data_IF_643445761771
#
_entry.id   IF_643445761771
#
_cell.length_a   1.000
_cell.length_b   1.000
_cell.length_c   1.000
_cell.angle_alpha   90.00
_cell.angle_beta   90.00
_cell.angle_gamma   90.00
#
_symmetry.space_group_name_H-M   'P 1'
#
loop_
_entity.id
_entity.type
_entity.pdbx_description
1 polymer ?
#
# COMPACT_ATOMS: atom_id res chain seq x y z
N UNK A 1 14.43 15.46 15.90
CA UNK A 1 14.46 14.70 16.90
C UNK A 1 14.35 13.57 16.56
N UNK A 2 15.78 12.69 17.09
CA UNK A 2 15.93 11.24 16.33
C UNK A 2 14.83 10.45 17.34
N UNK A 3 13.60 9.62 16.71
CA UNK A 3 12.97 8.89 17.39
C UNK A 3 13.43 7.20 18.29
N UNK A 4 14.34 6.87 17.07
CA UNK A 4 14.74 5.37 17.04
C UNK A 4 15.40 5.09 18.20
N UNK A 5 16.15 5.71 19.12
CA UNK A 5 16.99 5.20 20.43
C UNK A 5 16.32 4.17 21.77
N UNK A 6 14.91 3.92 21.67
CA UNK A 6 14.61 3.06 22.75
C UNK A 6 13.81 2.12 22.50
N UNK A 7 13.42 1.69 21.14
CA UNK A 7 12.27 1.02 20.60
C UNK A 7 13.47 -0.37 20.33
N UNK A 8 12.82 -1.60 20.15
CA UNK A 8 13.05 -3.00 19.99
C UNK A 8 12.91 -2.62 18.48
N UNK A 9 13.92 -2.95 17.68
CA UNK A 9 14.32 -3.40 16.16
C UNK A 9 13.71 -4.48 16.04
N UNK A 10 12.80 -4.59 15.33
CA UNK A 10 11.77 -6.27 15.18
C UNK A 10 13.23 -7.02 14.12
N UNK A 11 13.10 -8.05 14.58
CA UNK A 11 13.92 -9.54 13.28
C UNK A 11 13.04 -10.18 12.24
N UNK A 12 13.50 -9.34 10.87
CA UNK A 12 12.82 -10.35 10.10
C UNK A 12 12.92 -11.97 10.11
N UNK A 13 11.70 -12.81 9.15
CA UNK A 13 11.80 -13.77 8.80
C UNK A 13 12.94 -14.16 7.84
N UNK A 14 13.22 -13.18 7.16
CA UNK A 14 14.64 -13.15 6.44
C UNK A 14 14.61 -11.64 5.79
N UNK A 15 16.13 -11.61 4.77
CA UNK A 15 16.67 -10.64 4.18
C UNK A 15 16.50 -11.19 2.41
N UNK A 16 16.48 -9.53 2.04
CA UNK A 16 15.50 -9.94 0.76
C UNK A 16 14.24 -9.56 -0.06
N UNK A 17 14.23 -10.00 -1.32
CA UNK A 17 12.85 -9.71 -1.77
C UNK A 17 12.40 -11.22 -2.19
N UNK A 18 10.69 -11.50 -1.48
CA UNK A 18 10.09 -12.68 -1.89
C UNK A 18 8.84 -12.10 -2.39
N UNK A 19 8.23 -13.27 -3.42
CA UNK A 19 6.82 -13.22 -4.44
C UNK A 19 6.14 -14.33 -3.46
N UNK A 20 4.74 -13.57 -3.27
CA UNK A 20 3.67 -14.38 -2.85
C UNK A 20 2.43 -13.92 -4.39
N UNK A 21 2.33 -15.32 -4.70
CA UNK A 21 1.38 -15.48 -5.69
C UNK A 21 0.04 -16.13 -5.22
N UNK A 22 0.30 -16.74 -4.58
CA UNK A 22 -1.39 -18.36 -4.46
C UNK A 22 -2.28 -17.32 -3.32
N UNK A 23 -2.49 -15.87 -3.76
CA UNK A 23 -3.39 -15.24 -2.79
C UNK A 23 -4.54 -15.34 -2.69
N UNK A 24 -5.29 -15.29 -2.29
CA UNK A 24 -6.98 -15.99 -1.90
C UNK A 24 -7.89 -14.70 -2.56
N UNK A 25 -8.18 -14.40 -3.75
CA UNK A 25 -9.06 -13.03 -3.74
C UNK A 25 -10.41 -12.93 -2.87
N UNK A 26 -11.02 -14.01 -1.96
CA UNK A 26 -11.54 -14.01 -1.36
C UNK A 26 -11.38 -13.34 0.20
N UNK A 27 -10.04 -13.97 0.05
CA UNK A 27 -9.41 -13.09 1.53
C UNK A 27 -8.77 -12.05 1.31
N UNK A 28 -8.76 -11.68 0.24
CA UNK A 28 -8.18 -9.79 0.16
C UNK A 28 -9.89 -8.96 0.03
N UNK A 29 -10.92 -9.74 -0.47
CA UNK A 29 -12.21 -9.69 -0.36
C UNK A 29 -12.23 -9.22 1.01
N UNK A 30 -11.79 -9.56 2.19
CA UNK A 30 -11.95 -9.24 3.30
C UNK A 30 -11.41 -8.00 3.82
N UNK A 31 -10.93 -7.43 2.83
CA UNK A 31 -10.18 -5.69 3.07
C UNK A 31 -10.64 -4.80 2.21
N UNK A 32 -12.02 -5.31 1.42
CA UNK A 32 -12.53 -4.36 0.64
C UNK A 32 -12.74 -3.43 1.77
N UNK A 33 -12.82 -1.89 1.11
CA UNK A 33 -13.90 -0.79 2.22
C UNK A 33 -15.40 -0.36 1.16
N UNK A 34 -15.90 -1.20 1.69
CA UNK A 34 -17.24 -0.77 0.80
C UNK A 34 -17.74 0.92 0.52
N UNK A 35 -16.77 1.29 2.00
CA UNK A 35 -17.89 2.89 1.89
C UNK A 35 -16.95 3.85 0.65
N UNK A 36 -15.81 3.21 0.73
CA UNK A 36 -14.74 4.28 -0.32
C UNK A 36 -15.16 3.50 -1.85
N UNK A 37 -15.30 2.18 -2.26
CA UNK A 37 -15.72 1.47 -3.15
C UNK A 37 -17.15 2.42 -3.84
N UNK A 38 -18.11 2.10 -3.33
CA UNK A 38 -19.56 2.39 -3.10
C UNK A 38 -19.69 3.78 -3.51
N UNK A 39 -19.01 4.74 -2.40
CA UNK A 39 -19.26 6.72 -3.11
C UNK A 39 -18.07 6.85 -3.23
N UNK A 40 -17.10 6.87 -3.37
CA UNK A 40 -15.82 7.39 -4.24
C UNK A 40 -15.67 6.67 -5.48
N UNK A 41 -15.39 5.52 -5.71
CA UNK A 41 -15.15 4.69 -6.70
C UNK A 41 -16.51 5.25 -7.93
N UNK A 42 -17.84 4.37 -7.22
CA UNK A 42 -18.64 3.96 -8.12
C UNK A 42 -19.76 5.62 -7.81
N UNK A 43 -19.43 6.61 -7.40
CA UNK A 43 -20.14 7.15 -7.27
C UNK A 43 -21.70 7.74 -6.25
N UNK A 44 -21.85 5.98 -6.17
CA UNK A 44 -23.44 6.35 -5.07
C UNK A 44 -23.47 7.19 -3.50
N UNK A 45 -23.49 8.43 -3.98
CA UNK A 45 -23.81 9.39 -2.88
C UNK A 45 -24.96 9.88 -2.45
N UNK A 46 -25.03 10.22 -1.05
CA UNK A 46 -25.96 10.66 -0.39
C UNK A 46 -26.70 11.86 -1.17
N UNK A 47 -27.62 11.76 -1.73
CA UNK A 47 -28.18 12.81 -2.36
C UNK A 47 -28.80 13.59 -1.66
N UNK A 48 -28.96 15.14 -1.26
CA UNK A 48 -28.83 16.75 -0.88
C UNK A 48 -31.02 16.36 -0.26
N UNK A 49 -30.79 16.15 1.15
CA UNK A 49 -32.55 15.83 1.47
C UNK A 49 -32.73 14.51 1.85
N UNK A 50 -31.78 13.79 1.85
CA UNK A 50 -31.79 11.71 1.53
C UNK A 50 -31.69 11.59 3.46
N UNK A 51 -32.53 11.40 4.27
CA UNK A 51 -31.94 10.91 5.78
C UNK A 51 -30.86 9.49 5.37
N UNK A 52 -30.25 9.34 6.67
CA UNK A 52 -29.21 8.21 6.83
C UNK A 52 -29.51 6.78 6.31
N UNK A 53 -30.80 6.61 7.03
CA UNK A 53 -31.37 5.65 7.09
C UNK A 53 -32.06 5.14 5.59
N UNK A 54 -32.64 6.15 4.93
CA UNK A 54 -32.93 6.07 3.27
C UNK A 54 -31.57 5.62 2.26
N UNK A 55 -30.71 6.49 2.60
CA UNK A 55 -29.23 6.20 1.74
C UNK A 55 -28.94 4.56 2.68
N UNK A 56 -28.48 4.26 3.71
CA UNK A 56 -28.16 2.79 4.03
C UNK A 56 -29.22 1.37 2.91
N UNK A 57 -30.40 1.89 3.32
CA UNK A 57 -31.24 0.80 2.31
C UNK A 57 -31.28 0.85 1.02
N UNK A 58 -30.85 1.65 0.50
CA UNK A 58 -30.12 2.39 -0.66
C UNK A 58 -28.76 1.46 -1.15
N UNK A 59 -28.37 1.26 -0.59
CA UNK A 59 -26.94 0.61 -0.94
C UNK A 59 -27.05 -0.97 -0.47
N UNK A 60 -28.18 -1.15 0.38
CA UNK A 60 -28.22 -2.43 1.00
C UNK A 60 -28.93 -3.61 -0.60
N UNK A 61 -30.00 -2.16 -1.03
CA UNK A 61 -30.76 -2.94 -1.62
C UNK A 61 -30.61 -2.72 -3.62
N UNK A 62 -29.60 -1.79 -3.61
CA UNK A 62 -29.21 -1.45 -4.58
C UNK A 62 -28.14 -1.64 -5.44
N UNK A 63 -27.31 -1.53 -4.24
CA UNK A 63 -25.05 -1.42 -4.48
C UNK A 63 -24.70 -2.59 -4.13
N UNK A 64 -25.33 -3.41 -3.07
CA UNK A 64 -24.85 -4.43 -2.93
C UNK A 64 -24.93 -5.51 -3.34
N UNK A 65 -25.56 -5.64 -3.88
CA UNK A 65 -26.23 -6.66 -5.37
C UNK A 65 -25.09 -6.37 -6.21
N UNK A 66 -25.13 -5.02 -6.94
CA UNK A 66 -24.04 -4.85 -8.12
C UNK A 66 -22.84 -5.35 -7.71
N UNK A 67 -22.21 -4.54 -6.35
CA UNK A 67 -20.75 -5.88 -5.57
C UNK A 67 -20.71 -7.52 -5.73
N UNK A 68 -21.99 -8.02 -5.71
CA UNK A 68 -21.85 -9.32 -5.53
C UNK A 68 -21.90 -9.83 -6.71
N UNK A 69 -22.22 -8.87 -7.73
CA UNK A 69 -22.40 -9.54 -9.10
C UNK A 69 -20.57 -9.26 -9.60
N UNK A 70 -20.38 -8.23 -9.64
CA UNK A 70 -18.81 -7.71 -10.18
C UNK A 70 -17.57 -8.82 -8.90
N UNK A 71 -17.65 -8.85 -8.02
CA UNK A 71 -17.09 -10.17 -6.87
C UNK A 71 -17.04 -11.30 -7.78
N UNK A 72 -18.11 -11.63 -8.07
CA UNK A 72 -18.17 -13.11 -8.24
C UNK A 72 -17.88 -12.68 -10.00
N UNK A 73 -17.88 -11.84 -10.68
CA UNK A 73 -17.59 -12.22 -12.08
C UNK A 73 -16.13 -12.03 -12.12
N UNK A 74 -15.65 -11.38 -11.22
CA UNK A 74 -13.87 -11.08 -11.21
C UNK A 74 -13.59 -12.33 -10.73
N UNK A 75 -13.95 -13.38 -9.86
CA UNK A 75 -13.27 -14.63 -9.22
C UNK A 75 -14.14 -15.31 -10.20
N UNK A 76 -14.95 -15.82 -10.56
CA UNK A 76 -15.32 -16.59 -12.21
C UNK A 76 -14.43 -16.58 -13.57
N UNK A 77 -14.01 -15.55 -13.44
CA UNK A 77 -13.48 -15.16 -15.06
C UNK A 77 -11.52 -15.05 -14.23
N UNK A 78 -10.85 -15.09 -13.41
CA UNK A 78 -10.24 -14.72 -13.17
C UNK A 78 -9.43 -13.09 -13.33
N UNK A 79 -10.16 -12.08 -13.24
CA UNK A 79 -10.03 -10.88 -13.87
C UNK A 79 -8.90 -10.30 -13.05
N UNK A 80 -9.14 -10.61 -11.57
CA UNK A 80 -8.26 -9.94 -10.73
C UNK A 80 -7.14 -11.45 -10.18
N UNK A 81 -5.90 -10.87 -10.27
CA UNK A 81 -4.69 -11.59 -9.97
C UNK A 81 -4.44 -11.26 -8.93
N UNK A 82 -4.35 -11.37 -7.33
CA UNK A 82 -3.42 -10.79 -6.39
C UNK A 82 -2.28 -11.10 -5.78
N UNK A 83 -1.15 -10.39 -6.15
CA UNK A 83 0.07 -11.28 -6.78
C UNK A 83 1.08 -9.18 -5.34
N UNK A 84 1.93 -10.29 -5.28
CA UNK A 84 2.57 -9.52 -3.76
C UNK A 84 4.01 -10.16 -4.17
N UNK A 85 5.58 -8.83 -3.99
CA UNK A 85 6.62 -8.64 -3.88
C UNK A 85 6.74 -7.77 -2.63
N UNK A 86 7.21 -8.35 -1.83
CA UNK A 86 7.83 -7.33 -0.64
C UNK A 86 9.40 -7.99 0.26
N UNK A 87 10.06 -7.29 0.59
CA UNK A 87 11.20 -7.73 1.41
C UNK A 87 11.77 -7.25 2.00
N UNK A 88 12.64 -7.33 3.21
CA UNK A 88 13.02 -7.23 4.67
C UNK A 88 14.61 -6.38 4.41
N UNK A 89 15.14 -5.57 4.33
CA UNK A 89 16.44 -5.07 4.40
C UNK A 89 17.19 -4.01 5.52
N UNK A 90 18.44 -4.29 6.10
CA UNK A 90 19.25 -3.90 6.51
C UNK A 90 19.27 -2.08 6.41
N UNK A 91 18.96 -1.34 7.60
CA UNK A 91 18.87 -0.25 6.64
C UNK A 91 19.45 1.21 8.63
N UNK A 92 19.86 2.09 7.71
CA UNK A 92 20.35 2.77 9.00
C UNK A 92 20.08 4.42 7.71
N UNK A 93 19.52 5.18 8.99
CA UNK A 93 19.88 7.08 8.20
C UNK A 93 20.60 7.66 8.64
N UNK A 94 21.28 8.46 7.01
CA UNK A 94 21.69 9.57 7.52
C UNK A 94 21.52 10.55 7.40
N UNK A 95 20.62 11.52 8.12
CA UNK A 95 20.20 12.39 8.18
C UNK A 95 18.37 12.87 7.31
N UNK A 96 18.49 13.22 6.53
CA UNK A 96 17.04 12.65 5.41
C UNK A 96 17.13 11.77 4.39
N UNK A 97 18.40 10.94 4.15
CA UNK A 97 18.68 9.83 3.46
C UNK A 97 18.37 8.59 4.13
N UNK A 98 18.04 7.66 3.75
CA UNK A 98 17.18 6.05 4.19
C UNK A 98 18.51 5.21 3.51
N UNK A 99 19.67 4.94 3.76
CA UNK A 99 20.82 4.09 3.03
C UNK A 99 20.38 2.39 2.98
N UNK A 100 20.36 1.85 2.40
CA UNK A 100 19.51 0.01 2.44
C UNK A 100 20.83 -0.37 1.57
N UNK A 101 21.72 -1.37 2.45
CA UNK A 101 22.39 -2.39 2.73
C UNK A 101 22.28 -3.73 1.86
N UNK A 102 23.68 -4.00 1.60
CA UNK A 102 23.57 -5.49 1.09
C UNK A 102 23.32 -6.47 1.90
N UNK A 103 23.51 -7.74 2.34
CA UNK A 103 23.04 -8.94 3.00
C UNK A 103 24.38 -8.90 3.95
N UNK A 104 25.23 -8.23 3.59
CA UNK A 104 27.04 -8.00 4.58
C UNK A 104 26.44 -7.20 5.62
N UNK A 105 25.19 -6.16 5.53
CA UNK A 105 24.94 -4.79 6.35
C UNK A 105 25.74 -4.41 6.72
N UNK A 106 26.98 -3.83 5.39
CA UNK A 106 27.67 -2.94 5.08
C UNK A 106 27.90 -2.35 3.89
N UNK A 107 28.07 -2.81 3.18
CA UNK A 107 28.11 -2.11 1.93
C UNK A 107 26.42 -1.91 1.19
N UNK A 108 26.54 -0.01 1.20
CA UNK A 108 25.88 0.41 1.02
C UNK A 108 25.35 0.08 -0.85
N UNK A 109 23.68 -0.44 -1.00
CA UNK A 109 23.56 -0.64 -2.06
C UNK A 109 22.36 0.05 -2.67
N UNK A 110 21.52 0.82 -2.00
CA UNK A 110 20.50 1.40 -2.45
C UNK A 110 20.23 2.98 -1.61
N UNK A 111 20.31 4.13 -1.51
CA UNK A 111 19.96 5.30 -0.78
C UNK A 111 18.89 6.17 -1.12
N UNK A 112 18.16 6.49 -0.24
CA UNK A 112 16.44 7.04 -0.90
C UNK A 112 16.69 7.94 0.31
N UNK A 113 16.01 9.21 -0.64
CA UNK A 113 15.97 10.73 -0.02
C UNK A 113 14.72 10.73 0.48
N UNK A 114 14.19 11.55 1.23
CA UNK A 114 12.67 11.79 2.29
C UNK A 114 12.98 13.37 2.44
N UNK A 115 12.02 14.23 1.84
CA UNK A 115 11.57 15.38 2.15
C UNK A 115 11.10 15.13 3.74
N UNK A 116 11.33 16.47 4.49
CA UNK A 116 11.12 16.78 6.01
C UNK A 116 9.87 17.83 6.11
N UNK A 117 9.01 17.25 6.78
CA UNK A 117 8.25 18.58 6.88
C UNK A 117 8.75 19.60 7.69
N UNK A 118 8.15 21.12 6.57
CA UNK A 118 8.50 22.14 7.37
C UNK A 118 7.69 23.29 7.82
N UNK A 119 6.25 22.44 7.55
CA UNK A 119 4.93 23.94 8.24
C UNK A 119 4.62 23.25 9.65
N UNK A 120 5.28 22.26 10.00
CA UNK A 120 5.31 21.97 11.57
C UNK A 120 5.92 22.24 12.61
N UNK A 121 6.11 22.12 13.46
CA UNK A 121 7.04 22.21 14.43
C UNK A 121 8.03 20.99 14.83
N UNK A 122 7.19 19.98 14.30
CA UNK A 122 7.57 18.72 14.90
C UNK A 122 8.71 17.79 13.52
N UNK A 123 8.50 18.69 12.65
CA UNK A 123 9.45 18.64 11.17
C UNK A 123 9.84 17.19 11.16
N UNK A 124 9.00 15.96 10.68
CA UNK A 124 9.20 14.96 10.83
C UNK A 124 9.70 14.42 9.48
N UNK A 125 10.32 13.24 9.30
CA UNK A 125 10.54 12.90 8.09
C UNK A 125 10.94 11.33 8.11
N UNK A 126 10.52 10.46 7.07
CA UNK A 126 10.39 8.85 6.98
C UNK A 126 11.69 8.94 7.63
N UNK A 127 12.89 9.04 7.52
CA UNK A 127 13.70 8.93 8.17
C UNK A 127 14.42 8.65 9.85
N UNK A 128 13.71 9.51 10.34
CA UNK A 128 13.56 9.75 12.00
C UNK A 128 12.94 8.78 12.58
N UNK A 129 12.86 7.63 11.86
CA UNK A 129 12.52 6.34 13.14
C UNK A 129 13.62 5.36 12.34
N UNK A 130 14.27 5.14 12.05
CA UNK A 130 15.46 4.51 12.05
C UNK A 130 16.96 5.12 12.27
N UNK A 131 17.37 4.26 13.07
CA UNK A 131 18.76 4.29 13.71
C UNK A 131 19.82 4.86 12.64
N UNK A 132 20.30 5.65 13.46
CA UNK A 132 21.38 6.66 12.34
C UNK A 132 22.29 5.42 12.22
N UNK A 133 23.31 6.15 11.31
CA UNK A 133 24.63 5.31 10.72
C UNK A 133 25.97 5.80 11.81
N UNK A 134 25.84 6.95 12.62
CA UNK A 134 26.27 7.25 14.10
C UNK A 134 25.73 5.97 15.06
N UNK A 135 24.73 5.33 15.20
CA UNK A 135 24.24 4.11 15.79
C UNK A 135 24.96 3.25 15.72
N UNK A 136 25.53 2.48 17.00
CA UNK A 136 25.70 1.13 16.71
C UNK A 136 24.56 -0.16 16.50
N UNK A 137 23.32 -0.03 16.13
CA UNK A 137 22.44 0.21 16.30
C UNK A 137 22.06 -0.05 14.29
N UNK A 138 22.21 -1.39 13.25
CA UNK A 138 21.38 -1.79 12.19
C UNK A 138 19.40 -2.08 12.53
N UNK A 139 18.84 -1.49 11.55
CA UNK A 139 18.12 -0.99 11.59
C UNK A 139 17.20 -2.01 10.66
N UNK A 140 15.99 -2.25 10.37
CA UNK A 140 15.37 -3.14 8.97
C UNK A 140 14.13 -2.13 8.68
N UNK A 141 13.74 -2.40 7.56
CA UNK A 141 13.00 -1.80 6.42
C UNK A 141 12.70 -2.49 5.58
N UNK A 142 10.81 -2.56 5.84
CA UNK A 142 10.63 -3.88 4.57
C UNK A 142 9.69 -2.68 3.35
N UNK A 143 9.82 -3.22 2.40
CA UNK A 143 9.54 -2.52 1.37
C UNK A 143 8.39 -3.44 0.30
N UNK A 144 7.39 -3.29 0.21
CA UNK A 144 6.31 -3.72 -0.64
C UNK A 144 5.82 -3.48 -2.10
N UNK A 145 5.52 -3.81 -2.70
CA UNK A 145 4.92 -3.58 -4.29
C UNK A 145 3.59 -5.08 -4.54
N UNK A 146 2.30 -4.19 -4.73
CA UNK A 146 1.57 -4.94 -4.74
C UNK A 146 0.83 -5.04 -6.26
N UNK A 147 0.12 -6.54 -6.99
CA UNK A 147 -0.75 -5.33 -8.01
C UNK A 147 -1.86 -6.14 -8.35
N UNK A 148 -2.91 -6.62 -8.59
CA UNK A 148 -3.94 -6.89 -8.95
C UNK A 148 -4.00 -7.71 -10.80
N UNK A 149 -2.56 -7.45 -11.14
CA UNK A 149 -2.32 -8.13 -12.50
C UNK A 149 -2.98 -7.02 -13.65
N UNK A 150 -2.98 -7.34 -15.15
CA UNK A 150 -3.42 -7.07 -15.85
C UNK A 150 -4.42 -6.95 -16.39
N UNK A 151 -5.28 -8.02 -16.42
CA UNK A 151 -6.21 -8.82 -17.17
C UNK A 151 -7.26 -7.59 -16.63
N UNK A 152 -7.52 -7.20 -15.62
CA UNK A 152 -8.73 -6.44 -15.73
C UNK A 152 -8.50 -4.92 -16.33
N UNK A 153 -7.37 -4.75 -17.01
CA UNK A 153 -7.32 -3.75 -17.42
C UNK A 153 -7.77 -3.66 -19.10
N UNK A 154 -7.42 -4.80 -19.24
CA UNK A 154 -7.75 -5.68 -20.43
C UNK A 154 -9.24 -5.49 -20.72
N UNK A 155 -10.07 -6.04 -19.88
CA UNK A 155 -11.22 -6.44 -19.76
C UNK A 155 -12.36 -4.45 -19.23
N UNK A 156 -11.35 -3.61 -18.93
CA UNK A 156 -11.84 -2.18 -18.89
C UNK A 156 -12.02 -1.84 -19.98
N UNK A 157 -10.79 -1.88 -20.78
CA UNK A 157 -10.78 -0.95 -22.71
C UNK A 157 -11.61 -2.00 -23.34
N UNK A 158 -11.98 -2.94 -23.05
CA UNK A 158 -12.74 -3.48 -23.91
C UNK A 158 -14.28 -2.91 -23.24
N UNK A 159 -14.86 -2.62 -22.30
CA UNK A 159 -15.72 -2.34 -21.68
C UNK A 159 -15.97 -0.83 -22.43
N UNK A 160 -15.10 0.22 -22.50
CA UNK A 160 -14.85 1.14 -23.07
C UNK A 160 -14.82 1.52 -24.60
N UNK A 161 -14.64 0.57 -25.23
CA UNK A 161 -14.37 0.32 -26.83
C UNK A 161 -15.88 0.10 -26.96
N UNK A 162 -16.84 -0.48 -26.30
CA UNK A 162 -18.31 -0.86 -26.40
C UNK A 162 -18.84 0.27 -25.91
N UNK A 163 -18.35 1.17 -25.70
CA UNK A 163 -18.98 2.33 -25.11
C UNK A 163 -20.04 2.50 -23.78
N UNK A 164 -19.98 1.05 -23.35
CA UNK A 164 -20.21 1.39 -21.33
C UNK A 164 -19.80 1.43 -20.27
N UNK A 165 -19.58 2.39 -20.02
CA UNK A 165 -19.30 3.64 -19.11
C UNK A 165 -19.61 2.81 -17.90
N UNK A 166 -21.21 2.30 -16.94
CA UNK A 166 -21.22 1.82 -16.19
C UNK A 166 -20.21 0.70 -15.98
N UNK A 167 -19.76 -0.31 -17.18
CA UNK A 167 -19.42 -1.58 -16.94
C UNK A 167 -17.69 -0.85 -16.69
N UNK A 168 -17.63 -0.19 -17.01
CA UNK A 168 -15.96 0.26 -17.31
C UNK A 168 -16.00 1.14 -15.36
N UNK A 169 -16.33 2.04 -15.01
CA UNK A 169 -16.47 2.11 -13.73
C UNK A 169 -16.44 1.64 -12.84
N UNK A 170 -17.12 0.33 -13.04
CA UNK A 170 -17.54 -0.81 -11.45
C UNK A 170 -16.43 -1.31 -11.80
N UNK A 171 -15.80 -2.15 -12.99
CA UNK A 171 -14.46 -2.62 -12.85
C UNK A 171 -13.50 -2.14 -12.01
N UNK A 172 -13.15 -0.74 -12.54
CA UNK A 172 -11.91 0.33 -12.53
C UNK A 172 -12.44 0.47 -10.87
N UNK A 173 -13.19 0.60 -10.33
CA UNK A 173 -13.81 0.43 -8.80
C UNK A 173 -13.22 -0.45 -7.66
N UNK A 174 -13.75 -1.86 -8.77
CA UNK A 174 -13.21 -3.32 -8.59
C UNK A 174 -11.63 -3.44 -8.06
N UNK A 175 -10.96 -2.74 -9.32
CA UNK A 175 -9.33 -2.87 -9.67
C UNK A 175 -8.63 -1.90 -8.32
N UNK A 176 -9.15 -0.90 -8.37
CA UNK A 176 -8.51 0.44 -7.41
C UNK A 176 -8.80 -0.50 -5.93
N UNK A 177 -9.63 -0.80 -5.38
CA UNK A 177 -10.25 -0.87 -3.92
C UNK A 177 -9.90 -2.63 -3.76
N UNK A 178 -9.49 -3.37 -4.63
CA UNK A 178 -8.73 -5.16 -4.75
C UNK A 178 -7.53 -4.68 -4.35
N UNK A 179 -6.80 -3.61 -4.88
CA UNK A 179 -5.57 -3.66 -4.70
C UNK A 179 -5.18 -2.60 -3.75
N UNK A 180 -5.87 -2.26 -2.87
CA UNK A 180 -6.05 -1.25 -1.81
C UNK A 180 -6.06 -2.23 -0.37
N UNK A 181 -7.36 -2.89 -0.43
CA UNK A 181 -7.30 -4.34 -0.13
C UNK A 181 -6.37 -5.00 0.15
N UNK A 182 -5.64 -5.49 -0.96
CA UNK A 182 -4.26 -6.34 -1.31
C UNK A 182 -3.41 -5.51 -0.73
N UNK A 183 -3.33 -4.49 -0.43
CA UNK A 183 -1.66 -3.36 0.23
C UNK A 183 -1.75 -3.56 1.54
N UNK A 184 -3.28 -3.63 2.39
CA UNK A 184 -3.52 -3.75 3.83
C UNK A 184 -3.52 -4.97 4.05
N UNK A 185 -3.77 -6.23 3.16
CA UNK A 185 -3.40 -7.42 3.43
C UNK A 185 -2.02 -7.51 3.53
N UNK A 186 -1.25 -7.54 2.65
CA UNK A 186 0.13 -7.68 2.21
C UNK A 186 0.74 -7.17 3.80
N UNK A 187 0.62 -5.65 3.88
CA UNK A 187 1.05 -5.09 5.09
C UNK A 187 0.69 -5.68 6.68
N UNK A 188 -0.58 -6.54 6.72
CA UNK A 188 -0.71 -7.01 7.56
C UNK A 188 -0.12 -8.17 7.86
N UNK A 189 0.29 -9.02 6.61
CA UNK A 189 1.53 -10.26 6.63
C UNK A 189 2.88 -9.49 7.24
N UNK A 190 3.20 -8.63 6.89
CA UNK A 190 4.49 -7.79 7.23
C UNK A 190 4.52 -7.74 8.73
N UNK A 191 3.46 -6.63 9.38
CA UNK A 191 3.72 -6.99 10.79
C UNK A 191 3.16 -7.91 11.62
N UNK A 192 3.06 -9.50 11.31
CA UNK A 192 2.24 -10.41 11.62
C UNK A 192 4.03 -11.28 11.78
N UNK A 193 4.44 -11.09 10.55
CA UNK A 193 6.07 -11.42 10.16
C UNK A 193 7.13 -10.72 10.60
N UNK A 194 7.35 -9.73 11.45
CA UNK A 194 7.94 -8.72 12.34
C UNK A 194 7.37 -8.91 13.93
N UNK A 195 6.35 -9.39 13.98
CA UNK A 195 5.83 -9.85 15.74
C UNK A 195 5.90 -8.30 15.78
N UNK A 196 4.84 -7.51 15.38
CA UNK A 196 4.10 -6.18 15.63
C UNK A 196 2.65 -5.95 15.53
N UNK A 197 2.24 -7.34 14.89
CA UNK A 197 0.90 -7.18 14.89
C UNK A 197 0.12 -7.24 16.09
N UNK A 198 0.29 -7.04 16.81
CA UNK A 198 -0.08 -6.87 18.86
C UNK A 198 -1.27 -6.19 18.87
N UNK A 199 -0.87 -5.33 18.16
CA UNK A 199 -1.83 -3.83 18.48
C UNK A 199 -2.62 -3.76 17.30
N UNK A 200 -2.90 -4.35 16.59
CA UNK A 200 -3.78 -4.40 15.57
C UNK A 200 -4.98 -4.26 15.63
N UNK A 201 -5.81 -3.22 15.11
CA UNK A 201 -7.49 -3.42 15.20
C UNK A 201 -8.15 -4.31 14.96
N UNK A 202 -8.96 -5.27 15.78
CA UNK A 202 -9.66 -6.18 15.47
C UNK A 202 -10.86 -5.88 14.10
N UNK A 203 -10.97 -4.57 14.00
CA UNK A 203 -11.72 -4.00 12.77
C UNK A 203 -10.98 -3.70 11.80
N UNK A 204 -11.21 -4.61 10.38
CA UNK A 204 -10.20 -4.14 9.19
C UNK A 204 -9.88 -2.82 8.69
N UNK A 205 -11.68 -2.11 8.83
CA UNK A 205 -11.73 -1.16 8.25
C UNK A 205 -10.84 0.37 8.89
N UNK A 206 -10.35 0.31 10.48
CA UNK A 206 -9.28 1.12 11.47
C UNK A 206 -8.16 0.43 11.00
N UNK A 207 -7.60 -0.30 10.50
CA UNK A 207 -6.47 -0.81 9.68
C UNK A 207 -5.71 0.61 8.53
N UNK A 208 -6.81 0.82 8.01
CA UNK A 208 -7.30 1.90 6.50
C UNK A 208 -6.69 3.01 7.50
N UNK A 209 -7.21 3.81 8.68
CA UNK A 209 -7.07 4.55 9.59
C UNK A 209 -5.50 4.60 10.73
N UNK A 210 -4.72 3.39 10.63
CA UNK A 210 -3.18 3.41 11.00
C UNK A 210 -3.70 3.02 12.55
N UNK A 211 -4.52 2.06 12.97
CA UNK A 211 -5.27 1.41 14.17
C UNK A 211 -4.06 0.30 14.35
N UNK A 212 -2.70 0.60 14.12
CA UNK A 212 -1.49 -0.74 13.93
C UNK A 212 -0.52 -0.01 14.55
N UNK A 213 0.28 -0.77 15.25
CA UNK A 213 2.35 -0.20 14.93
C UNK A 213 2.83 -0.24 13.68
N UNK A 214 3.54 1.07 14.08
CA UNK A 214 4.17 0.79 12.33
C UNK A 214 3.78 2.07 11.80
N UNK A 215 4.26 2.29 9.97
CA UNK A 215 3.57 2.91 9.33
C UNK A 215 3.54 2.57 7.87
N UNK A 216 3.01 2.75 7.03
CA UNK A 216 3.18 3.19 5.46
C UNK A 216 3.01 4.16 4.67
N UNK A 217 3.59 4.10 4.01
CA UNK A 217 3.69 5.33 3.31
C UNK A 217 4.28 4.95 1.38
N UNK A 218 3.02 5.68 0.87
CA UNK A 218 2.81 4.43 -0.61
C UNK A 218 3.75 5.69 -1.39
N UNK A 219 4.68 5.70 -2.23
CA UNK A 219 5.25 6.34 -3.23
C UNK A 219 4.28 6.71 -4.00
N UNK A 220 4.28 8.39 -4.09
CA UNK A 220 3.61 9.05 -4.97
C UNK A 220 2.72 10.00 -3.82
N UNK A 221 2.29 9.53 -2.44
CA UNK A 221 1.62 10.33 -1.56
C UNK A 221 2.22 11.35 -0.91
N UNK A 222 1.51 12.20 -0.17
CA UNK A 222 2.42 13.57 0.33
C UNK A 222 3.45 13.54 1.35
N UNK A 223 3.99 12.10 1.71
CA UNK A 223 4.75 11.78 2.61
C UNK A 223 5.95 11.43 1.85
N UNK A 224 6.10 10.77 0.65
CA UNK A 224 6.97 10.30 -0.03
C UNK A 224 6.34 10.36 -1.58
N UNK A 225 6.13 11.83 -2.11
CA UNK A 225 6.03 12.19 -3.35
C UNK A 225 7.31 12.10 -4.86
N UNK A 226 8.19 11.96 -4.53
CA UNK A 226 8.87 11.47 -5.60
C UNK A 226 8.28 10.06 -6.29
N UNK A 227 8.21 9.79 -7.20
CA UNK A 227 8.02 8.67 -8.27
C UNK A 227 9.44 8.38 -8.64
N UNK A 228 10.39 8.50 -8.85
CA UNK A 228 11.96 8.72 -9.45
C UNK A 228 12.29 7.64 -8.49
N UNK A 229 11.79 7.77 -7.32
CA UNK A 229 12.52 6.52 -6.35
C UNK A 229 11.77 5.28 -6.45
N UNK A 230 10.81 5.43 -7.04
CA UNK A 230 10.22 3.72 -7.66
C UNK A 230 11.46 3.05 -8.71
N UNK A 231 12.73 3.43 -9.05
CA UNK A 231 13.57 3.13 -9.75
C UNK A 231 14.71 2.15 -8.91
N UNK A 232 14.98 3.28 -7.67
CA UNK A 232 15.45 2.44 -6.58
C UNK A 232 14.62 1.10 -6.05
N UNK A 233 13.49 1.35 -6.06
CA UNK A 233 12.65 0.46 -5.37
C UNK A 233 12.83 -0.90 -6.16
N UNK A 234 12.69 -0.55 -7.86
CA UNK A 234 12.92 -1.63 -8.57
C UNK A 234 14.16 -2.76 -8.34
N UNK A 235 15.00 -2.00 -8.06
CA UNK A 235 16.28 -2.53 -7.62
C UNK A 235 16.04 -3.31 -6.62
N UNK A 236 15.51 -2.95 -5.77
CA UNK A 236 15.51 -4.31 -4.65
C UNK A 236 14.31 -5.24 -4.44
N UNK A 237 13.50 -4.79 -5.28
CA UNK A 237 12.06 -6.05 -4.89
C UNK A 237 12.02 -6.82 -7.01
N UNK A 238 12.62 -5.67 -7.56
CA UNK A 238 12.37 -6.76 -9.07
C UNK A 238 10.81 -6.98 -9.23
N UNK A 239 9.95 -5.99 -9.21
CA UNK A 239 8.80 -6.17 -9.79
C UNK A 239 8.17 -6.59 -11.05
N UNK A 240 8.91 -6.71 -11.78
CA UNK A 240 8.80 -7.70 -13.39
C UNK A 240 8.31 -9.18 -12.74
N UNK A 241 8.92 -9.72 -11.62
CA UNK A 241 8.65 -10.98 -11.04
C UNK A 241 7.32 -11.50 -11.01
N UNK A 242 6.61 -10.09 -10.61
CA UNK A 242 5.08 -10.20 -10.51
C UNK A 242 4.35 -9.30 -11.84
N UNK A 243 4.87 -9.16 -13.00
CA UNK A 243 4.28 -8.72 -14.29
C UNK A 243 4.00 -7.36 -13.85
N UNK A 244 4.75 -6.35 -13.38
CA UNK A 244 4.20 -5.31 -12.89
C UNK A 244 5.59 -4.50 -13.63
N UNK A 245 6.10 -3.35 -14.37
CA UNK A 245 6.77 -2.71 -15.31
C UNK A 245 6.77 -1.09 -14.31
N UNK A 246 8.16 -0.39 -14.61
CA UNK A 246 8.00 1.04 -14.62
C UNK A 246 8.38 1.65 -15.83
N UNK A 247 7.01 2.95 -16.01
CA UNK A 247 7.29 3.07 -17.03
C UNK A 247 8.49 4.40 -17.06
N UNK A 248 8.50 5.21 -18.45
CA UNK A 248 9.51 6.35 -18.04
C UNK A 248 9.24 7.48 -17.56
N UNK A 249 7.94 7.40 -17.05
CA UNK A 249 7.52 8.47 -16.28
C UNK A 249 7.40 8.09 -14.86
N UNK A 250 8.17 6.61 -14.20
CA UNK A 250 7.89 5.84 -12.93
C UNK A 250 6.64 5.40 -12.20
N UNK A 251 6.06 5.46 -13.32
CA UNK A 251 3.87 4.58 -12.88
C UNK A 251 4.77 3.55 -12.90
N UNK A 252 4.03 3.00 -12.28
CA UNK A 252 3.66 1.43 -12.19
C UNK A 252 2.69 0.71 -12.92
N UNK A 253 3.10 -0.39 -13.69
CA UNK A 253 1.71 -0.60 -14.72
C UNK A 253 1.67 -2.15 -13.97
N UNK A 254 0.68 -2.71 -14.32
CA UNK A 254 -0.30 -1.65 -14.45
C UNK A 254 -1.04 -1.12 -13.59
N UNK A 255 -2.26 0.33 -13.82
CA UNK A 255 -2.60 1.24 -13.05
C UNK A 255 -3.27 0.11 -11.58
N UNK A 256 -3.05 -1.00 -11.44
CA UNK A 256 -3.79 -1.41 -10.55
C UNK A 256 -2.67 -2.03 -9.61
N UNK A 257 -1.61 -1.54 -9.34
CA UNK A 257 -0.59 -1.60 -8.85
C UNK A 257 0.16 -0.47 -7.87
N UNK A 258 0.54 -0.96 -6.65
CA UNK A 258 1.08 0.20 -5.56
C UNK A 258 2.09 -0.61 -4.92
N UNK A 259 2.87 0.46 -4.65
CA UNK A 259 4.42 0.36 -4.07
C UNK A 259 4.52 1.46 -2.61
N UNK A 260 4.65 0.57 -1.78
CA UNK A 260 5.07 1.28 -0.82
C UNK A 260 6.53 0.63 -0.03
N UNK A 261 6.54 1.67 1.28
CA UNK A 261 7.78 1.57 2.10
C UNK A 261 6.92 1.57 3.67
N UNK A 262 6.97 0.24 4.18
CA UNK A 262 7.01 -0.23 5.54
C UNK A 262 7.93 0.81 6.88
N UNK A 263 7.80 1.09 7.97
CA UNK A 263 7.92 1.69 8.94
C UNK A 263 7.68 0.86 10.07
N UNK A 264 8.45 -0.06 10.46
CA UNK A 264 7.82 -0.72 12.15
C UNK A 264 8.14 -0.39 12.99
N UNK A 265 8.66 0.91 13.20
CA UNK A 265 8.56 1.96 14.52
C UNK A 265 7.70 2.10 15.18
N UNK A 266 7.24 1.98 16.25
CA UNK A 266 6.22 1.69 17.43
C UNK A 266 5.80 3.58 17.08
N UNK A 267 6.40 4.52 17.36
CA UNK A 267 5.96 5.40 17.20
C UNK A 267 5.81 6.43 15.52
N UNK A 268 6.08 5.69 14.52
CA UNK A 268 6.16 5.70 13.28
C UNK A 268 4.21 6.14 12.87
N UNK A 269 3.83 7.57 12.28
CA UNK A 269 2.63 7.77 12.30
C UNK A 269 2.73 8.37 10.55
N UNK A 270 1.44 8.15 9.77
CA UNK A 270 1.15 8.92 8.46
C UNK A 270 1.83 10.48 9.14
N UNK A 271 2.00 11.49 8.14
CA UNK A 271 2.45 12.68 8.03
C UNK A 271 2.02 13.26 6.67
N UNK A 272 1.83 14.24 6.22
CA UNK A 272 2.10 15.19 4.70
C UNK A 272 3.18 15.90 4.42
N UNK A 273 3.92 16.51 3.78
CA UNK A 273 5.06 17.48 3.81
C UNK A 273 4.80 18.70 3.40
N UNK A 274 3.17 18.98 2.68
CA UNK A 274 2.65 19.59 2.80
C UNK A 274 1.25 20.39 3.50
N UNK A 275 0.85 21.81 3.79
CA UNK A 275 0.28 22.10 4.79
C UNK A 275 -1.05 21.76 3.59
N UNK A 276 -2.35 20.91 4.14
CA UNK A 276 -3.49 20.74 3.55
C UNK A 276 -4.30 22.10 3.90
#
# INVERSE_FOLDING_TARGET
MQLASNSSIPTPPFYGARVVTDISLEQVYNYINPVVLFRVQWGYRRQPGMLQHEYDRFIEREVVPIYQHYKQLCMDNDWLRPLVVYGYFHAQSEGDDLIIYHADAQTEWVRFTFPRQTHTEERRCITDYFASVDSIQMDVVAFQLVTVGPTITEVMEHARAEGNEGRYLHLRGMAIETTEALEEYAHRQIRLELDIAAEDSPYVLDLFHGSYQGARFRFGDAACPDLAALAKLRQLLEPERIGVELSEEFQLMPEGSVAAIIVPHPEARIFNIQSS
#
